data_IF_155385578473
#
_entry.id   IF_155385578473
#
_cell.length_a   1.000
_cell.length_b   1.000
_cell.length_c   1.000
_cell.angle_alpha   90.00
_cell.angle_beta   90.00
_cell.angle_gamma   90.00
#
_symmetry.space_group_name_H-M   'P 1'
#
loop_
_entity.id
_entity.type
_entity.pdbx_description
1 polymer ?
#
# COMPACT_ATOMS: atom_id res chain seq x y z
N UNK A 1 18.00 4.99 -17.29
CA UNK A 1 17.33 5.98 -18.13
C UNK A 1 15.95 5.57 -17.72
N UNK A 2 15.20 6.42 -16.91
CA UNK A 2 14.22 7.09 -16.09
C UNK A 2 13.09 7.23 -17.11
N UNK A 3 12.70 8.50 -17.66
CA UNK A 3 11.56 8.93 -18.10
C UNK A 3 11.63 8.40 -19.54
N UNK A 4 12.78 8.70 -20.45
CA UNK A 4 12.82 8.70 -21.30
C UNK A 4 12.57 6.70 -21.72
N UNK A 5 12.53 5.81 -20.68
CA UNK A 5 12.28 4.44 -21.00
C UNK A 5 10.40 4.22 -21.00
N UNK A 6 9.34 5.74 -20.54
CA UNK A 6 8.21 5.29 -21.02
C UNK A 6 7.46 6.48 -22.26
N UNK A 7 8.83 6.42 -22.82
CA UNK A 7 8.43 6.92 -24.24
C UNK A 7 7.54 6.01 -25.45
N UNK A 8 6.70 6.28 -26.18
CA UNK A 8 6.16 5.12 -27.04
C UNK A 8 5.65 6.14 -27.60
N UNK A 9 5.54 5.21 -28.80
CA UNK A 9 4.36 6.21 -30.34
C UNK A 9 3.05 6.55 -29.69
N UNK A 10 2.38 6.27 -28.81
CA UNK A 10 1.05 6.98 -27.89
C UNK A 10 1.31 7.85 -27.03
N UNK A 11 2.53 8.47 -26.14
CA UNK A 11 3.77 9.23 -25.77
C UNK A 11 4.97 9.64 -25.91
N UNK A 12 5.10 10.23 -27.29
CA UNK A 12 6.22 10.23 -27.71
C UNK A 12 6.77 11.36 -27.52
N UNK A 13 5.94 12.56 -26.39
CA UNK A 13 6.89 13.73 -25.94
C UNK A 13 7.01 13.24 -24.16
N UNK A 14 7.98 13.61 -23.91
CA UNK A 14 8.49 14.34 -22.35
C UNK A 14 7.48 15.19 -21.86
N UNK A 15 6.81 15.00 -20.76
CA UNK A 15 6.63 15.98 -20.00
C UNK A 15 7.08 16.42 -18.65
N UNK A 16 6.76 17.71 -18.26
CA UNK A 16 7.21 17.83 -17.20
C UNK A 16 6.88 17.12 -15.38
N UNK A 17 5.53 16.45 -15.89
CA UNK A 17 4.74 15.63 -14.65
C UNK A 17 5.89 14.32 -15.13
N UNK A 18 6.15 13.99 -15.92
CA UNK A 18 6.97 12.65 -16.20
C UNK A 18 8.46 12.98 -15.26
N UNK A 19 8.81 13.69 -15.42
CA UNK A 19 10.16 13.28 -14.67
C UNK A 19 10.04 13.53 -12.88
N UNK A 20 9.07 14.86 -12.51
CA UNK A 20 8.15 14.69 -11.10
C UNK A 20 7.42 13.17 -10.37
N UNK A 21 6.86 12.27 -11.21
CA UNK A 21 6.76 11.26 -11.33
C UNK A 21 7.98 10.18 -10.72
N UNK A 22 8.78 10.28 -12.03
CA UNK A 22 9.77 9.70 -11.84
C UNK A 22 10.68 9.74 -10.50
N UNK A 23 11.26 11.25 -10.25
CA UNK A 23 11.49 11.42 -8.41
C UNK A 23 11.50 11.15 -7.47
N UNK A 24 9.60 11.42 -7.44
CA UNK A 24 8.71 10.28 -6.44
C UNK A 24 9.24 8.96 -6.45
N UNK A 25 8.91 8.45 -7.86
CA UNK A 25 9.09 7.03 -7.65
C UNK A 25 10.85 6.49 -6.72
N UNK A 26 11.50 7.69 -7.67
CA UNK A 26 12.76 6.79 -7.18
C UNK A 26 13.15 6.94 -5.76
N UNK A 27 12.44 8.16 -5.13
CA UNK A 27 12.48 8.84 -3.68
C UNK A 27 11.92 7.41 -3.07
N UNK A 28 10.61 6.95 -3.13
CA UNK A 28 9.85 5.84 -2.89
C UNK A 28 11.08 4.94 -2.93
N UNK A 29 11.63 4.22 -3.96
CA UNK A 29 12.29 2.96 -4.39
C UNK A 29 13.36 2.83 -2.92
N UNK A 30 14.08 4.39 -2.76
CA UNK A 30 15.48 3.99 -2.10
C UNK A 30 14.34 4.26 -0.33
N UNK A 31 13.41 4.62 -0.18
CA UNK A 31 12.33 4.28 1.25
C UNK A 31 11.86 3.42 1.68
N UNK A 32 11.70 2.61 0.84
CA UNK A 32 11.40 0.90 0.55
C UNK A 32 12.61 0.70 0.91
N UNK A 33 13.58 0.21 0.26
CA UNK A 33 15.13 -0.44 0.86
C UNK A 33 15.30 -0.13 2.10
N UNK A 34 15.02 1.33 3.00
CA UNK A 34 15.71 1.98 4.45
C UNK A 34 14.47 1.56 5.01
N UNK A 35 13.22 1.12 4.73
CA UNK A 35 11.44 1.10 5.62
C UNK A 35 11.20 -0.86 5.43
N UNK A 36 12.26 -1.39 4.90
CA UNK A 36 11.84 -3.03 4.63
C UNK A 36 12.21 -3.36 5.99
N UNK A 37 13.00 -3.02 6.75
CA UNK A 37 13.34 -3.06 8.59
C UNK A 37 12.32 -2.63 9.40
N UNK A 38 11.89 -1.61 8.94
CA UNK A 38 11.41 -0.97 10.05
C UNK A 38 9.58 -0.86 9.98
N UNK A 39 9.25 -1.44 8.85
CA UNK A 39 7.87 -1.77 8.63
C UNK A 39 7.33 -3.13 9.45
N UNK A 40 6.44 -2.65 10.55
CA UNK A 40 5.56 -4.30 11.20
C UNK A 40 4.29 -4.99 10.51
N UNK A 41 4.32 -5.65 11.28
CA UNK A 41 3.34 -6.85 10.09
C UNK A 41 1.98 -6.19 9.92
N UNK A 42 1.58 -5.21 10.93
CA UNK A 42 0.26 -4.37 10.60
C UNK A 42 -0.03 -3.65 9.44
N UNK A 43 1.23 -2.79 9.13
CA UNK A 43 1.72 -1.97 8.49
C UNK A 43 1.62 -3.09 6.62
N UNK A 44 2.07 -4.14 6.63
CA UNK A 44 2.06 -4.94 5.62
C UNK A 44 0.65 -5.57 5.31
N UNK A 45 0.00 -6.04 6.54
CA UNK A 45 -1.09 -6.35 6.23
C UNK A 45 -2.17 -4.97 5.43
N UNK A 46 -1.93 -3.99 5.98
CA UNK A 46 -2.71 -2.95 5.80
C UNK A 46 -2.16 -2.22 4.19
N UNK A 47 -1.25 -2.55 3.43
CA UNK A 47 -1.03 -2.76 2.12
C UNK A 47 -1.09 -3.78 1.58
N UNK A 48 -1.14 -4.91 1.98
CA UNK A 48 -2.14 -5.81 1.32
C UNK A 48 -3.98 -5.54 0.91
N UNK A 49 -4.53 -5.12 1.73
CA UNK A 49 -5.52 -4.85 1.85
C UNK A 49 -5.72 -3.71 0.87
N UNK A 50 -4.53 -2.44 0.87
CA UNK A 50 -4.86 -1.43 -0.41
C UNK A 50 -4.65 -1.98 -1.21
N UNK A 51 -3.58 -2.99 -1.55
CA UNK A 51 -3.64 -3.77 -2.81
C UNK A 51 -5.11 -4.64 -3.48
N UNK A 52 -5.39 -4.88 -2.43
CA UNK A 52 -6.73 -5.75 -2.72
C UNK A 52 -8.08 -4.94 -3.33
N UNK A 53 -8.05 -3.80 -2.75
CA UNK A 53 -8.91 -2.52 -3.31
C UNK A 53 -8.98 -2.31 -4.21
N UNK A 54 -7.52 -2.29 -4.48
CA UNK A 54 -7.11 -1.29 -5.83
C UNK A 54 -7.53 -2.07 -7.33
N UNK A 55 -7.01 -3.37 -6.87
CA UNK A 55 -7.60 -4.59 -8.10
C UNK A 55 -8.97 -4.34 -8.48
N UNK A 56 -10.22 -3.63 -7.68
CA UNK A 56 -11.29 -3.95 -7.64
C UNK A 56 -11.71 -2.17 -8.43
N UNK A 57 -10.67 -1.88 -9.36
CA UNK A 57 -10.42 -0.96 -9.94
C UNK A 57 -10.69 0.48 -9.24
N UNK A 58 -10.79 0.48 -8.14
CA UNK A 58 -11.10 1.74 -7.25
C UNK A 58 -9.38 2.15 -6.60
N UNK A 59 -9.34 3.22 -7.34
CA UNK A 59 -7.80 4.12 -6.95
C UNK A 59 -7.73 4.92 -5.98
N UNK A 60 -8.60 4.57 -5.07
CA UNK A 60 -8.95 5.82 -3.82
C UNK A 60 -9.52 5.25 -3.02
N UNK A 61 -9.01 5.27 -1.79
CA UNK A 61 -9.13 4.71 -0.62
C UNK A 61 -9.52 5.02 0.80
N UNK A 62 -10.13 5.13 1.53
CA UNK A 62 -9.80 5.86 2.98
C UNK A 62 -9.68 4.73 4.03
N UNK A 63 -9.07 5.16 5.57
CA UNK A 63 -8.80 4.17 6.78
C UNK A 63 -10.34 2.83 6.60
N UNK A 64 -11.48 3.38 6.60
CA UNK A 64 -12.28 2.61 7.21
C UNK A 64 -12.73 1.32 5.90
N UNK A 65 -12.56 1.70 4.85
CA UNK A 65 -12.53 0.76 3.55
C UNK A 65 -11.08 -0.03 3.92
N UNK A 66 -9.80 0.34 3.94
CA UNK A 66 -9.02 -0.75 4.04
C UNK A 66 -8.84 -1.79 5.64
N UNK A 67 -9.73 -1.00 6.52
CA UNK A 67 -9.76 -1.69 8.14
C UNK A 67 -10.99 -2.92 7.51
N UNK A 68 -11.75 -2.68 7.40
CA UNK A 68 -12.84 -3.67 6.17
C UNK A 68 -11.94 -4.55 5.93
N UNK A 69 -11.35 -4.71 4.44
CA UNK A 69 -10.88 -5.42 4.47
C UNK A 69 -9.45 -5.97 5.07
N UNK A 70 -9.11 -5.47 5.89
CA UNK A 70 -8.04 -5.60 6.79
C UNK A 70 -9.01 -6.99 7.66
N UNK A 71 -10.04 -6.88 8.43
CA UNK A 71 -10.85 -6.90 9.31
C UNK A 71 -11.70 -8.68 8.58
N UNK A 72 -11.82 -8.20 7.54
CA UNK A 72 -12.29 -9.96 6.67
C UNK A 72 -11.11 -11.04 6.07
N UNK A 73 -9.78 -10.53 6.20
CA UNK A 73 -8.52 -11.26 6.38
C UNK A 73 -8.39 -12.03 7.93
N UNK A 74 -8.83 -11.01 8.48
CA UNK A 74 -8.81 -12.06 9.92
C UNK A 74 -9.53 -12.80 10.48
N UNK A 75 -10.65 -12.16 9.89
CA UNK A 75 -11.63 -13.57 10.15
C UNK A 75 -11.68 -14.75 9.43
N UNK A 76 -11.19 -14.55 8.12
CA UNK A 76 -10.72 -15.90 7.69
C UNK A 76 -9.68 -16.65 8.16
N UNK A 77 -8.99 -16.36 8.24
CA UNK A 77 -7.49 -17.11 9.18
C UNK A 77 -8.49 -17.46 10.96
N UNK A 78 -9.09 -16.68 11.42
CA UNK A 78 -9.53 -17.37 12.29
C UNK A 78 -10.39 -18.41 12.70
N UNK A 79 -11.41 -18.38 11.23
CA UNK A 79 -12.10 -19.58 10.74
C UNK A 79 -11.09 -20.82 10.47
N UNK A 80 -10.09 -20.70 9.85
CA UNK A 80 -9.07 -21.18 9.79
C UNK A 80 -8.17 -21.91 10.39
N UNK A 81 -8.47 -21.58 11.87
CA UNK A 81 -7.88 -21.94 12.84
C UNK A 81 -6.18 -21.68 12.95
N UNK A 82 -6.09 -20.45 12.38
CA UNK A 82 -4.86 -19.83 12.33
C UNK A 82 -4.84 -18.62 13.25
N UNK A 83 -3.53 -19.05 14.15
CA UNK A 83 -3.61 -17.89 15.40
C UNK A 83 -2.78 -16.47 15.69
N UNK A 84 -3.61 -15.60 14.62
CA UNK A 84 -3.13 -13.94 14.38
C UNK A 84 -3.92 -12.65 15.36
N UNK A 85 -3.41 -12.13 15.47
CA UNK A 85 -4.47 -11.33 16.77
C UNK A 85 -4.57 -10.51 15.80
N UNK A 86 -6.03 -9.73 15.36
CA UNK A 86 -6.65 -8.65 14.99
C UNK A 86 -5.79 -7.73 15.84
N UNK A 87 -5.58 -6.61 15.66
CA UNK A 87 -5.08 -5.31 15.63
C UNK A 87 -6.69 -4.47 16.01
N UNK A 88 -6.19 -3.66 17.34
CA UNK A 88 -7.78 -2.73 17.38
C UNK A 88 -7.70 -1.79 16.29
N UNK A 89 -8.66 -0.71 16.48
CA UNK A 89 -9.18 0.32 15.67
C UNK A 89 -8.28 1.40 15.60
N UNK A 90 -7.83 1.74 16.84
CA UNK A 90 -6.65 2.98 16.86
C UNK A 90 -5.15 2.65 16.57
N UNK A 91 -5.33 1.26 16.73
CA UNK A 91 -4.24 0.77 16.49
C UNK A 91 -3.67 0.97 15.01
N UNK A 92 -4.27 -0.10 14.01
CA UNK A 92 -4.48 0.20 12.55
C UNK A 92 -4.26 1.51 12.02
N UNK A 93 -5.40 2.58 12.92
CA UNK A 93 -5.01 3.89 12.27
C UNK A 93 -3.45 4.65 12.58
N UNK A 94 -2.86 4.26 13.82
CA UNK A 94 -1.67 4.32 13.97
C UNK A 94 -0.81 3.78 12.95
N UNK A 95 -0.55 2.73 12.82
CA UNK A 95 0.10 1.86 11.21
C UNK A 95 -0.29 2.79 10.02
N UNK A 96 -1.67 3.14 9.93
CA UNK A 96 -2.09 3.64 8.80
C UNK A 96 -1.32 5.14 8.23
N UNK A 97 -1.16 6.03 9.37
CA UNK A 97 -0.65 7.09 9.47
C UNK A 97 0.73 6.97 9.18
N UNK A 98 1.31 6.00 10.11
CA UNK A 98 2.90 5.52 9.85
C UNK A 98 2.91 4.83 8.26
N UNK A 99 2.31 4.46 7.65
CA UNK A 99 2.25 4.16 6.45
C UNK A 99 2.18 5.75 5.30
N UNK A 100 1.69 6.91 5.99
CA UNK A 100 1.07 8.11 5.28
C UNK A 100 2.98 9.00 5.52
N UNK A 101 3.53 9.02 6.89
CA UNK A 101 4.68 9.16 7.27
C UNK A 101 5.45 8.80 6.45
N UNK A 102 5.76 7.87 6.24
CA UNK A 102 6.57 6.69 4.70
C UNK A 102 6.67 6.98 3.68
N UNK A 103 5.44 8.20 3.24
CA UNK A 103 5.07 8.54 1.99
C UNK A 103 4.70 7.15 0.96
N UNK A 104 4.57 6.32 1.49
CA UNK A 104 3.92 5.11 1.31
C UNK A 104 2.35 5.16 0.40
N UNK A 105 1.54 5.53 1.19
CA UNK A 105 0.30 6.33 0.46
C UNK A 105 0.34 8.00 1.16
N UNK A 106 -0.93 8.91 -0.01
CA UNK A 106 -0.55 9.82 0.22
C UNK A 106 -2.33 10.89 0.06
N UNK A 107 -2.95 11.44 0.40
CA UNK A 107 -4.04 11.61 0.54
C UNK A 107 -4.43 13.11 -0.77
N UNK A 108 -5.16 12.52 -1.56
CA UNK A 108 -6.23 12.97 -2.77
C UNK A 108 -6.11 14.80 -2.47
N UNK A 109 -5.64 15.35 -3.96
CA UNK A 109 -5.40 16.71 -2.64
C UNK A 109 -7.09 17.68 -3.06
N UNK A 110 -7.23 18.47 -2.45
CA UNK A 110 -8.19 19.61 -2.26
C UNK A 110 -9.25 18.78 -1.64
N UNK A 111 -8.82 17.52 -0.46
CA UNK A 111 -9.87 17.53 0.77
C UNK A 111 -9.52 17.94 2.14
N UNK A 112 -9.61 19.22 2.35
CA UNK A 112 -9.19 20.36 3.47
C UNK A 112 -9.29 19.93 4.66
N UNK A 113 -11.03 19.56 4.92
CA UNK A 113 -11.17 19.17 6.09
C UNK A 113 -12.25 17.79 6.56
N UNK A 114 -11.46 16.73 6.06
CA UNK A 114 -12.22 15.61 6.55
C UNK A 114 -11.66 14.68 7.80
N UNK A 115 -12.58 14.01 8.81
CA UNK A 115 -11.63 13.36 9.79
C UNK A 115 -11.02 12.37 9.28
N UNK A 116 -9.62 12.06 9.82
CA UNK A 116 -9.19 11.28 8.94
C UNK A 116 -8.81 9.69 8.84
N UNK A 117 -10.20 9.01 9.69
CA UNK A 117 -10.74 7.90 8.96
C UNK A 117 -11.40 7.94 7.47
N UNK A 118 -11.85 8.96 6.94
CA UNK A 118 -12.54 8.80 5.49
C UNK A 118 -12.17 10.19 4.60
N UNK A 119 -10.86 10.28 5.40
CA UNK A 119 -9.96 11.15 4.56
C UNK A 119 -9.56 10.72 3.11
N UNK A 120 -9.96 10.17 1.79
CA UNK A 120 -9.36 9.68 0.50
C UNK A 120 -8.00 9.55 0.26
N UNK A 121 -7.60 9.26 0.00
CA UNK A 121 -5.66 8.40 0.12
C UNK A 121 -5.71 7.61 -1.76
N UNK A 122 -4.78 7.60 -1.55
CA UNK A 122 -4.17 6.95 -2.96
C UNK A 122 -2.41 6.06 -2.14
N UNK A 123 -2.37 5.09 -2.77
CA UNK A 123 -1.27 4.31 -2.93
C UNK A 123 -0.17 5.03 -3.48
N UNK A 124 1.13 4.73 -3.61
CA UNK A 124 1.83 5.36 -4.10
C UNK A 124 2.64 4.48 -4.58
N UNK A 125 3.04 3.32 -4.53
CA UNK A 125 3.65 1.91 -4.72
C UNK A 125 2.78 1.16 -5.88
N UNK A 126 3.40 0.48 -6.86
CA UNK A 126 2.90 -0.07 -7.80
C UNK A 126 2.42 -1.70 -7.42
N UNK A 127 1.34 -2.86 -7.47
CA UNK A 127 1.22 -3.63 -6.78
C UNK A 127 2.39 -4.77 -6.50
N UNK A 128 3.44 -4.68 -7.71
CA UNK A 128 4.43 -5.09 -7.45
C UNK A 128 5.52 -5.06 -6.80
N UNK A 129 5.25 -3.29 -6.68
CA UNK A 129 6.73 -3.27 -5.50
C UNK A 129 6.16 -3.60 -3.83
N UNK A 130 4.75 -3.41 -3.83
CA UNK A 130 3.89 -4.00 -2.48
C UNK A 130 4.28 -5.51 -2.21
N UNK A 131 3.96 -6.44 -3.34
CA UNK A 131 4.85 -7.72 -3.40
C UNK A 131 6.00 -7.98 -2.75
N UNK A 132 6.63 -7.53 -3.37
CA UNK A 132 8.13 -7.67 -3.12
C UNK A 132 8.47 -7.19 -2.39
N UNK A 133 7.72 -6.01 -1.14
CA UNK A 133 7.96 -5.67 -0.06
C UNK A 133 7.72 -6.88 0.96
N UNK A 134 6.19 -7.57 1.03
CA UNK A 134 5.57 -8.39 1.65
C UNK A 134 6.23 -9.63 1.16
N UNK A 135 6.81 -10.22 0.44
CA UNK A 135 7.60 -11.47 0.16
C UNK A 135 9.01 -11.13 0.82
N UNK A 136 9.84 -10.23 0.32
CA UNK A 136 10.94 -10.35 1.19
C UNK A 136 11.20 -9.73 2.36
N UNK A 137 9.99 -9.16 2.87
CA UNK A 137 10.31 -8.46 4.45
C UNK A 137 10.65 -10.09 5.78
N UNK A 138 11.61 -9.88 6.32
CA UNK A 138 12.12 -10.58 7.43
C UNK A 138 11.07 -11.02 8.54
N UNK A 139 10.66 -11.83 8.43
CA UNK A 139 9.64 -12.06 9.26
C UNK A 139 8.50 -12.43 9.06
N UNK A 140 8.07 -11.48 8.27
CA UNK A 140 6.51 -11.76 7.40
C UNK A 140 6.05 -13.34 7.63
N UNK A 141 4.65 -13.37 8.14
CA UNK A 141 4.05 -14.76 8.18
C UNK A 141 3.82 -15.26 6.71
N UNK A 142 3.58 -16.14 6.58
CA UNK A 142 3.60 -17.20 5.34
C UNK A 142 1.70 -17.01 4.87
N UNK A 143 1.07 -16.75 6.04
CA UNK A 143 -0.55 -16.42 6.04
C UNK A 143 -0.64 -14.96 5.36
N UNK A 144 0.20 -14.04 5.68
CA UNK A 144 0.00 -12.53 4.55
C UNK A 144 0.93 -12.92 3.60
N UNK A 145 2.28 -13.26 3.43
CA UNK A 145 2.30 -13.61 1.79
C UNK A 145 1.36 -14.02 0.82
N UNK A 146 1.05 -14.81 1.43
CA UNK A 146 -0.32 -16.01 0.52
C UNK A 146 -1.45 -15.09 0.42
N UNK A 147 -1.72 -14.13 1.26
CA UNK A 147 -2.29 -13.30 0.73
C UNK A 147 -2.22 -11.81 -0.02
N UNK A 148 -0.98 -11.65 -0.21
CA UNK A 148 -0.72 -10.73 -0.83
C UNK A 148 -0.28 -11.20 -2.62
N UNK A 149 0.31 -12.83 -2.65
CA UNK A 149 -0.01 -13.49 -3.78
C UNK A 149 -1.37 -14.04 -4.54
N UNK A 150 -2.72 -13.99 -3.71
CA UNK A 150 -4.00 -14.09 -4.15
C UNK A 150 -4.43 -13.21 -5.25
N UNK A 151 -3.73 -11.28 -4.32
CA UNK A 151 -4.18 -10.27 -5.36
C UNK A 151 -3.42 -10.80 -6.82
N UNK A 152 -2.42 -10.99 -7.13
CA UNK A 152 -1.85 -11.36 -8.40
C UNK A 152 -2.62 -11.92 -9.50
N UNK A 153 -3.73 -12.71 -8.83
CA UNK A 153 -4.77 -13.71 -9.63
C UNK A 153 -5.75 -13.44 -10.16
#
# INVERSE_FOLDING_TARGET
FGPVAKLSTAKPFLLSTDFEEYLIQKQINAKIELVKGIIYQLELCLLVAIQHIDMRQTPTFNFCMVYEEYKNFMNDLAVKGKNMRMRKWDAALKSFEHLMLMELITPMEGVMKSRKEYRMMRVLLEPNEIFDAVSNHKGCPLVIKNWSQSSRL
#
